data_IF_465032823009
#
_entry.id   IF_465032823009
#
_cell.length_a   1.000
_cell.length_b   1.000
_cell.length_c   1.000
_cell.angle_alpha   90.00
_cell.angle_beta   90.00
_cell.angle_gamma   90.00
#
_symmetry.space_group_name_H-M   'P 1'
#
loop_
_entity.id
_entity.type
_entity.pdbx_description
1 polymer ?
#
# COMPACT_ATOMS: atom_id res chain seq x y z
N UNK A 1 -3.65 -2.82 0.04
CA UNK A 1 -4.33 -2.08 -1.31
C UNK A 1 -3.34 -2.06 -2.57
N UNK A 2 -1.96 -2.64 -2.66
CA UNK A 2 -1.11 -2.56 -3.83
C UNK A 2 -2.60 -3.62 -4.73
N UNK A 3 -2.29 -4.82 -4.49
CA UNK A 3 -3.57 -5.79 -5.50
C UNK A 3 -4.72 -5.14 -6.03
N UNK A 4 -5.64 -4.13 -5.00
CA UNK A 4 -6.73 -3.39 -5.60
C UNK A 4 -6.57 -2.52 -6.28
N UNK A 5 -5.39 -2.14 -7.02
CA UNK A 5 -5.34 -1.02 -7.52
C UNK A 5 -5.21 -1.72 -9.04
N UNK A 6 -4.89 -3.11 -9.54
CA UNK A 6 -4.92 -3.85 -10.51
C UNK A 6 -6.44 -4.40 -10.70
N UNK A 7 -7.45 -4.03 -9.79
CA UNK A 7 -8.57 -4.75 -10.29
C UNK A 7 -9.32 -5.22 -11.69
N UNK A 8 -9.16 -3.73 -12.66
CA UNK A 8 -9.47 -4.10 -13.88
C UNK A 8 -9.19 -4.53 -14.50
N UNK A 9 -7.68 -4.79 -14.52
CA UNK A 9 -6.86 -6.50 -14.92
C UNK A 9 -7.39 -7.92 -14.56
N UNK A 10 -8.29 -7.92 -13.46
CA UNK A 10 -8.69 -9.33 -13.42
C UNK A 10 -9.75 -9.93 -13.92
N UNK A 11 -9.84 -10.92 -14.77
CA UNK A 11 -10.96 -11.51 -15.25
C UNK A 11 -11.96 -11.42 -13.25
N UNK A 12 -11.71 -11.79 -12.72
CA UNK A 12 -12.71 -11.95 -11.34
C UNK A 12 -12.50 -11.23 -10.58
N UNK A 13 -12.67 -9.90 -9.98
CA UNK A 13 -11.74 -9.31 -9.21
C UNK A 13 -12.45 -9.80 -7.64
N UNK A 14 -13.10 -9.70 -7.76
CA UNK A 14 -14.43 -10.13 -6.67
C UNK A 14 -14.00 -11.22 -5.30
N UNK A 15 -13.62 -12.42 -5.98
CA UNK A 15 -12.90 -13.75 -5.78
C UNK A 15 -11.33 -13.58 -5.60
N UNK A 16 -10.75 -12.86 -6.70
CA UNK A 16 -9.19 -13.33 -6.85
C UNK A 16 -8.54 -12.55 -5.45
N UNK A 17 -9.00 -11.22 -5.05
CA UNK A 17 -8.42 -9.83 -4.26
C UNK A 17 -8.47 -10.60 -2.58
N UNK A 18 -9.60 -11.23 -2.50
CA UNK A 18 -9.73 -11.74 -1.14
C UNK A 18 -9.07 -12.56 -0.72
N UNK A 19 -9.18 -13.67 -1.62
CA UNK A 19 -8.71 -15.32 -1.73
C UNK A 19 -7.24 -15.37 -1.93
N UNK A 20 -6.56 -14.31 -2.58
CA UNK A 20 -5.02 -14.14 -2.58
C UNK A 20 -4.55 -13.45 -1.26
N UNK A 21 -5.24 -12.65 -0.57
CA UNK A 21 -5.41 -11.49 0.49
C UNK A 21 -5.04 -12.66 1.69
N UNK A 22 -5.99 -13.55 1.78
CA UNK A 22 -6.21 -14.85 3.20
C UNK A 22 -5.33 -15.55 2.82
N UNK A 23 -5.19 -16.10 2.05
CA UNK A 23 -4.15 -17.49 1.69
C UNK A 23 -2.79 -16.18 2.49
N UNK A 24 -2.10 -16.15 1.97
CA UNK A 24 -1.25 -14.72 2.15
C UNK A 24 -0.87 -15.04 3.83
N UNK A 25 -2.07 -14.43 4.47
CA UNK A 25 -2.17 -13.81 6.20
C UNK A 25 -1.86 -15.03 6.89
N UNK A 26 -2.96 -16.05 6.27
CA UNK A 26 -3.30 -18.02 7.04
C UNK A 26 -2.63 -18.87 6.41
N UNK A 27 -2.35 -18.53 4.93
CA UNK A 27 -1.72 -20.19 4.57
C UNK A 27 -0.61 -20.23 4.64
N UNK A 28 -0.65 -21.46 5.40
CA UNK A 28 0.85 -21.81 5.99
C UNK A 28 1.98 -22.23 4.58
N UNK A 29 2.95 -21.94 4.67
CA UNK A 29 4.12 -21.94 3.90
C UNK A 29 4.26 -23.41 3.29
N UNK A 30 3.88 -24.29 3.74
CA UNK A 30 4.42 -25.48 3.07
C UNK A 30 3.01 -26.51 2.18
N UNK A 31 2.20 -25.84 2.46
CA UNK A 31 0.63 -26.25 1.82
C UNK A 31 0.70 -25.95 0.50
N UNK A 32 1.45 -24.87 -0.26
CA UNK A 32 0.96 -24.20 -1.27
C UNK A 32 1.42 -24.55 -2.69
N UNK A 33 1.60 -26.02 -2.94
CA UNK A 33 2.22 -26.78 -4.14
C UNK A 33 1.28 -27.18 -4.92
N UNK A 34 -0.04 -27.43 -4.46
CA UNK A 34 -1.09 -27.79 -5.45
C UNK A 34 -2.24 -26.97 -5.72
N UNK A 35 -2.20 -25.36 -6.47
CA UNK A 35 -3.00 -25.22 -6.87
C UNK A 35 -2.67 -24.30 -8.10
N UNK A 36 -3.52 -24.63 -9.03
CA UNK A 36 -3.22 -24.37 -9.94
C UNK A 36 -4.06 -22.84 -10.55
N UNK A 37 -3.35 -21.74 -10.29
CA UNK A 37 -4.30 -20.32 -10.95
C UNK A 37 -2.85 -19.02 -11.41
N UNK A 38 -3.44 -18.86 -12.27
CA UNK A 38 -2.50 -17.99 -13.59
C UNK A 38 -2.00 -16.51 -12.74
N UNK A 39 -3.59 -16.26 -12.35
CA UNK A 39 -3.55 -14.53 -12.18
C UNK A 39 -3.72 -14.39 -10.33
N UNK A 40 -3.43 -15.37 -9.43
CA UNK A 40 -3.64 -15.13 -8.29
C UNK A 40 -2.29 -14.86 -7.75
N UNK A 41 -0.87 -15.41 -8.62
CA UNK A 41 0.50 -15.51 -8.03
C UNK A 41 1.30 -14.39 -7.27
N UNK A 42 1.05 -13.16 -8.49
CA UNK A 42 1.57 -11.58 -8.49
C UNK A 42 1.47 -10.98 -6.81
N UNK A 43 0.66 -11.13 -6.14
CA UNK A 43 0.70 -10.14 -5.19
C UNK A 43 0.87 -11.40 -4.41
N UNK A 44 0.91 -12.08 -4.01
CA UNK A 44 1.34 -13.34 -3.33
C UNK A 44 2.76 -13.73 -3.29
N UNK A 45 3.25 -13.63 -4.18
CA UNK A 45 4.82 -14.02 -4.50
C UNK A 45 5.03 -12.34 -4.21
N UNK A 46 4.73 -11.53 -4.17
CA UNK A 46 5.25 -10.50 -4.20
C UNK A 46 5.19 -9.92 -2.35
N UNK A 47 4.61 -10.48 -1.48
CA UNK A 47 4.39 -10.37 -0.49
C UNK A 47 5.63 -11.59 0.42
N UNK A 48 4.81 -12.35 -0.29
CA UNK A 48 6.01 -13.62 0.35
C UNK A 48 7.59 -13.28 0.38
N UNK A 49 7.71 -12.80 -1.27
CA UNK A 49 9.65 -12.33 -0.83
C UNK A 49 10.05 -10.87 -0.32
N UNK A 50 9.06 -10.22 -0.07
CA UNK A 50 9.37 -9.23 0.66
C UNK A 50 9.20 -9.59 2.15
N UNK A 51 8.62 -10.36 2.85
CA UNK A 51 8.73 -11.19 4.25
C UNK A 51 9.73 -12.09 4.41
N UNK A 52 10.25 -12.53 3.60
CA UNK A 52 11.54 -13.52 3.22
C UNK A 52 12.43 -12.59 3.27
N UNK A 53 12.88 -11.58 2.51
CA UNK A 53 13.86 -10.44 2.86
C UNK A 53 14.14 -9.93 3.93
N UNK A 54 12.33 -9.29 4.58
CA UNK A 54 12.86 -8.73 5.66
C UNK A 54 13.25 -9.47 6.79
N UNK A 55 12.73 -10.63 6.78
CA UNK A 55 13.37 -12.43 7.91
C UNK A 55 15.02 -12.24 7.56
N UNK A 56 15.09 -12.47 6.60
CA UNK A 56 16.87 -12.66 5.97
C UNK A 56 17.70 -11.31 6.48
N UNK A 57 16.87 -10.14 6.18
CA UNK A 57 17.75 -9.24 6.92
C UNK A 57 18.09 -9.31 8.55
N UNK A 58 17.01 -9.22 9.01
CA UNK A 58 17.09 -9.51 10.23
C UNK A 58 17.71 -10.61 10.94
N UNK A 59 17.92 -11.49 10.12
CA UNK A 59 18.90 -13.03 10.76
C UNK A 59 20.39 -12.28 10.21
N UNK A 60 20.65 -11.65 9.21
CA UNK A 60 22.10 -11.26 9.08
C UNK A 60 22.32 -10.07 9.37
N UNK A 61 21.69 -9.43 10.58
CA UNK A 61 21.85 -8.29 11.31
C UNK A 61 22.58 -9.00 12.26
N UNK A 62 21.16 -9.64 13.13
CA UNK A 62 21.90 -10.78 14.28
C UNK A 62 22.87 -11.51 14.22
N UNK A 63 23.51 -11.66 12.95
CA UNK A 63 24.87 -12.49 12.74
C UNK A 63 25.88 -11.44 12.47
N UNK A 64 25.84 -10.27 12.19
CA UNK A 64 27.29 -9.69 11.55
C UNK A 64 27.52 -8.10 12.52
N UNK A 65 26.26 -8.09 12.97
CA UNK A 65 26.28 -5.44 13.95
C UNK A 65 26.09 -6.68 15.50
N UNK A 66 26.76 -6.20 16.16
CA UNK A 66 26.88 -5.89 17.39
C UNK A 66 25.67 -5.09 17.78
N UNK A 67 24.83 -5.14 19.23
CA UNK A 67 23.97 -4.65 19.29
C UNK A 67 24.13 -3.72 19.69
N UNK A 68 25.49 -2.63 20.71
CA UNK A 68 25.94 -1.18 20.69
C UNK A 68 25.96 -0.85 19.73
N UNK A 69 26.68 -1.01 18.75
CA UNK A 69 26.62 -0.28 16.86
C UNK A 69 25.20 -0.61 16.26
N UNK A 70 24.39 -1.52 16.81
CA UNK A 70 22.75 -1.54 15.99
C UNK A 70 21.79 -0.44 16.94
N UNK A 71 22.11 0.29 17.96
CA UNK A 71 21.30 1.18 18.57
C UNK A 71 22.08 2.57 18.51
N UNK A 72 23.18 2.87 18.38
CA UNK A 72 24.32 4.08 18.54
C UNK A 72 23.86 4.52 16.76
N UNK A 73 24.89 3.73 15.87
CA UNK A 73 24.96 3.91 14.78
C UNK A 73 23.21 3.71 13.43
N UNK A 74 22.98 4.79 12.76
CA UNK A 74 22.23 4.62 11.76
C UNK A 74 22.89 3.69 10.41
N UNK A 75 24.29 3.69 10.05
CA UNK A 75 24.91 3.66 9.06
C UNK A 75 25.56 2.04 9.05
N UNK A 76 25.55 1.15 10.29
CA UNK A 76 26.17 0.12 10.53
C UNK A 76 25.51 -0.84 9.18
N UNK A 77 24.55 -0.84 8.71
CA UNK A 77 24.55 -1.67 7.90
C UNK A 77 25.24 -1.41 6.40
N UNK A 78 26.15 0.11 6.42
CA UNK A 78 27.05 0.21 5.58
C UNK A 78 28.54 -0.12 5.30
N UNK A 79 28.58 -0.51 7.09
CA UNK A 79 29.95 -0.89 7.29
C UNK A 79 30.27 -2.39 7.08
N UNK A 80 29.24 -3.46 7.08
CA UNK A 80 28.77 -4.65 7.12
C UNK A 80 29.04 -4.85 5.75
N UNK A 81 28.64 -4.11 4.58
CA UNK A 81 28.50 -4.60 3.24
C UNK A 81 29.54 -4.75 2.51
N UNK A 82 29.32 -5.61 1.10
CA UNK A 82 30.62 -5.81 1.05
C UNK A 82 30.86 -4.44 0.19
N UNK A 83 30.26 -3.84 -0.66
CA UNK A 83 30.64 -2.72 -1.30
C UNK A 83 29.69 -1.46 -0.72
N UNK A 84 30.26 -0.62 -0.21
CA UNK A 84 29.27 0.67 0.39
C UNK A 84 28.86 1.73 -0.65
N UNK A 85 29.25 1.72 -1.48
CA UNK A 85 28.59 3.01 -2.86
C UNK A 85 27.10 1.91 -3.04
N UNK A 86 27.20 0.68 -3.43
CA UNK A 86 25.99 0.02 -3.68
C UNK A 86 25.26 0.59 -3.18
N UNK A 87 25.04 0.41 -1.57
CA UNK A 87 23.97 0.56 -0.57
C UNK A 87 23.77 1.67 -0.54
N UNK A 88 24.24 2.81 -0.91
CA UNK A 88 23.89 4.26 -0.87
C UNK A 88 22.86 4.50 -2.56
N UNK A 89 23.67 3.90 -3.50
CA UNK A 89 22.52 3.70 -4.80
C UNK A 89 21.41 2.71 -4.41
N UNK A 90 21.14 1.97 -4.10
CA UNK A 90 20.39 1.41 -3.70
C UNK A 90 19.17 1.93 -2.99
N UNK A 91 19.51 2.31 -1.54
CA UNK A 91 18.54 3.49 -0.63
C UNK A 91 18.01 4.91 -1.75
N UNK A 92 19.13 5.37 -2.44
CA UNK A 92 18.43 6.46 -2.54
C UNK A 92 17.51 6.26 -4.42
N UNK A 93 18.15 5.02 -5.08
CA UNK A 93 17.39 3.87 -6.25
C UNK A 93 15.63 3.86 -5.64
N UNK A 94 15.46 2.95 -4.28
CA UNK A 94 14.17 2.62 -3.29
C UNK A 94 13.39 3.46 -3.51
N UNK A 95 13.88 4.89 -2.80
CA UNK A 95 13.55 5.82 -2.00
C UNK A 95 12.93 7.09 -3.17
N UNK A 96 13.55 7.35 -4.05
CA UNK A 96 13.10 8.18 -5.31
C UNK A 96 11.82 7.62 -6.21
N UNK A 97 12.31 6.13 -6.19
CA UNK A 97 11.11 5.36 -6.69
C UNK A 97 9.33 5.38 -6.09
N UNK A 98 9.60 4.80 -4.73
CA UNK A 98 8.71 5.25 -4.00
C UNK A 98 8.19 6.62 -4.05
N UNK A 99 8.70 7.76 -3.96
CA UNK A 99 8.34 9.18 -3.55
C UNK A 99 7.45 9.63 -4.99
N UNK A 100 8.34 9.03 -6.18
CA UNK A 100 7.94 9.41 -7.51
C UNK A 100 5.87 8.42 -7.72
N UNK A 101 6.32 7.32 -7.28
CA UNK A 101 4.75 6.67 -7.30
C UNK A 101 3.91 7.39 -5.73
N UNK A 102 4.26 8.04 -5.41
CA UNK A 102 3.12 8.46 -4.33
C UNK A 102 3.58 10.03 -5.21
N UNK A 103 3.86 10.94 -5.44
CA UNK A 103 3.95 11.97 -6.11
C UNK A 103 2.29 12.26 -7.16
N UNK A 104 2.51 10.74 -7.70
CA UNK A 104 1.49 10.33 -9.04
C UNK A 104 0.33 9.75 -8.60
N UNK A 105 0.28 9.28 -7.41
CA UNK A 105 -0.73 7.83 -6.95
C UNK A 105 -1.92 9.37 -6.39
N UNK A 106 -1.33 10.04 -5.27
CA UNK A 106 -2.12 10.96 -4.03
C UNK A 106 -2.66 11.65 -4.44
N UNK A 107 -2.40 12.66 -5.87
CA UNK A 107 -3.78 13.78 -5.90
C UNK A 107 -4.50 13.12 -7.58
N UNK A 108 -4.23 11.82 -7.47
CA UNK A 108 -5.14 11.47 -8.39
C UNK A 108 -6.61 10.58 -7.82
N UNK A 109 -5.49 9.41 -6.62
CA UNK A 109 -7.15 9.41 -5.00
C UNK A 109 -8.03 10.78 -4.93
N UNK A 110 -7.13 11.96 -4.34
CA UNK A 110 -7.82 13.03 -4.15
C UNK A 110 -8.77 13.57 -5.04
N UNK A 111 -8.32 13.24 -6.53
CA UNK A 111 -9.27 13.58 -7.51
C UNK A 111 -10.44 12.94 -7.14
N UNK A 112 -10.06 11.71 -7.51
CA UNK A 112 -11.32 10.66 -7.41
C UNK A 112 -12.55 11.00 -6.54
N UNK A 113 -11.83 11.07 -5.43
CA UNK A 113 -12.57 11.50 -4.00
C UNK A 113 -13.37 13.01 -4.49
N UNK A 114 -12.74 13.67 -5.06
CA UNK A 114 -13.20 15.15 -5.44
C UNK A 114 -14.75 15.30 -6.51
N UNK A 115 -14.56 14.04 -7.58
CA UNK A 115 -15.31 13.64 -8.67
C UNK A 115 -16.68 12.92 -7.78
N UNK A 116 -16.63 12.02 -6.47
CA UNK A 116 -18.01 11.64 -5.94
C UNK A 116 -18.61 13.04 -5.46
N UNK A 117 -17.96 14.16 -5.29
CA UNK A 117 -19.09 15.63 -4.88
C UNK A 117 -19.45 15.38 -3.24
N UNK A 118 -18.93 14.34 -3.07
CA UNK A 118 -19.23 14.03 -0.83
C UNK A 118 -19.12 15.49 0.00
N UNK A 119 -17.93 16.18 -0.56
CA UNK A 119 -17.55 17.37 0.27
C UNK A 119 -17.12 18.20 -1.09
N UNK A 120 -18.66 19.63 -0.87
CA UNK A 120 -18.74 20.46 -1.78
C UNK A 120 -17.11 21.87 -2.09
N UNK A 121 -16.61 21.80 -0.84
CA UNK A 121 -15.34 22.20 -0.77
C UNK A 121 -13.96 21.39 -1.73
N UNK A 122 -14.12 20.17 -2.27
CA UNK A 122 -13.48 19.20 -2.60
C UNK A 122 -13.40 20.02 -4.12
N UNK A 123 -14.52 20.19 -4.97
CA UNK A 123 -14.55 20.29 -6.22
C UNK A 123 -13.76 21.18 -6.83
N UNK A 124 -12.74 22.02 -6.22
CA UNK A 124 -12.02 22.74 -6.90
C UNK A 124 -10.87 22.06 -7.16
N UNK A 125 -10.86 20.41 -6.97
CA UNK A 125 -9.56 19.41 -7.53
C UNK A 125 -10.34 18.40 -8.57
N UNK A 126 -11.67 18.68 -8.82
CA UNK A 126 -11.95 17.86 -10.39
C UNK A 126 -11.67 18.68 -11.47
N UNK A 127 -10.70 19.69 -11.64
CA UNK A 127 -10.70 20.57 -12.69
C UNK A 127 -9.32 19.61 -13.23
N UNK A 128 -9.54 19.23 -14.44
CA UNK A 128 -8.48 18.84 -14.92
C UNK A 128 -7.75 19.54 -16.33
N UNK A 129 -6.61 19.14 -17.07
CA UNK A 129 -6.01 19.66 -18.25
C UNK A 129 -6.73 18.81 -19.21
N UNK A 130 -6.51 19.78 -20.10
CA UNK A 130 -6.13 18.91 -21.65
C UNK A 130 -5.62 17.34 -21.91
N UNK A 131 -4.84 17.40 -20.95
CA UNK A 131 -4.82 15.85 -20.72
C UNK A 131 -5.00 14.86 -20.09
N UNK A 132 -5.97 15.10 -18.92
CA UNK A 132 -6.59 14.53 -17.98
C UNK A 132 -6.20 14.25 -16.33
N UNK A 133 -5.28 15.49 -16.62
CA UNK A 133 -4.68 15.38 -15.19
C UNK A 133 -4.80 16.30 -14.03
N UNK A 134 -4.80 16.07 -13.04
CA UNK A 134 -5.37 16.98 -12.01
C UNK A 134 -4.31 18.24 -11.21
N UNK A 135 -3.87 19.06 -12.08
CA UNK A 135 -2.76 20.01 -11.96
C UNK A 135 -2.94 20.66 -10.12
N UNK A 136 -4.29 20.82 -9.81
CA UNK A 136 -4.85 21.31 -8.74
C UNK A 136 -4.11 20.79 -7.60
N UNK A 137 -4.67 19.46 -7.55
CA UNK A 137 -4.48 18.15 -6.85
C UNK A 137 -3.13 18.41 -6.34
N UNK A 138 -1.84 18.12 -7.50
CA UNK A 138 -0.65 18.10 -7.80
C UNK A 138 0.20 19.32 -7.10
N UNK A 139 -0.37 20.36 -7.16
CA UNK A 139 0.05 21.66 -6.48
C UNK A 139 -0.69 21.25 -4.48
N UNK A 140 -1.43 21.24 -4.57
CA UNK A 140 -1.17 20.71 -2.69
C UNK A 140 -0.62 19.58 -2.17
N UNK A 141 -0.60 18.45 -3.06
CA UNK A 141 0.10 17.58 -2.67
C UNK A 141 1.24 17.84 -2.57
N UNK A 142 2.02 18.38 -3.35
CA UNK A 142 3.43 18.64 -3.22
C UNK A 142 3.37 20.17 -2.46
N UNK A 143 2.67 20.85 -1.96
CA UNK A 143 2.34 21.92 -0.73
C UNK A 143 2.97 21.33 0.59
N UNK A 144 1.99 20.24 0.71
CA UNK A 144 1.96 19.37 1.88
C UNK A 144 3.32 18.32 2.09
N UNK A 145 3.88 17.90 0.85
CA UNK A 145 5.04 17.29 0.97
C UNK A 145 6.10 18.27 1.61
N UNK A 146 6.23 19.78 0.86
CA UNK A 146 7.40 20.91 1.05
C UNK A 146 7.05 20.66 2.71
N UNK A 147 6.07 20.81 3.52
CA UNK A 147 5.67 20.91 4.75
C UNK A 147 6.13 19.88 5.72
N UNK A 148 6.29 18.43 5.24
CA UNK A 148 6.60 17.22 5.66
C UNK A 148 7.95 17.20 5.92
N UNK A 149 8.98 17.68 4.93
CA UNK A 149 10.49 18.19 4.25
C UNK A 149 10.77 19.13 5.93
N UNK A 150 10.15 20.00 5.99
CA UNK A 150 10.74 21.06 6.65
C UNK A 150 11.05 21.00 8.01
N UNK A 151 9.82 19.71 8.80
CA UNK A 151 10.40 18.92 9.89
C UNK A 151 11.82 18.71 9.61
N UNK A 152 12.47 18.30 8.53
CA UNK A 152 13.65 17.85 8.62
C UNK A 152 13.79 16.39 9.96
N UNK A 153 13.47 16.02 10.45
CA UNK A 153 13.19 14.98 11.12
C UNK A 153 12.68 13.66 11.00
N UNK A 154 13.30 12.62 10.64
CA UNK A 154 12.43 11.05 9.87
C UNK A 154 11.59 10.59 11.34
N UNK A 155 12.24 10.61 12.50
CA UNK A 155 11.68 9.90 13.96
C UNK A 155 10.48 10.89 14.44
N UNK A 156 10.36 11.97 13.79
CA UNK A 156 8.88 12.58 13.82
C UNK A 156 8.10 12.19 12.71
N UNK A 157 8.50 11.98 11.96
CA UNK A 157 7.59 12.02 10.51
C UNK A 157 6.86 10.52 10.05
N UNK A 158 7.79 9.46 10.66
CA UNK A 158 8.08 7.62 10.40
C UNK A 158 6.45 7.38 10.71
N UNK A 159 6.17 7.76 12.68
CA UNK A 159 5.22 7.98 13.31
C UNK A 159 3.94 7.97 13.03
N UNK A 160 4.05 9.70 12.38
CA UNK A 160 2.76 10.76 11.72
C UNK A 160 2.13 9.55 10.55
N UNK A 161 3.02 9.38 9.66
CA UNK A 161 2.89 8.32 8.85
C UNK A 161 2.00 6.79 8.92
N UNK A 162 2.69 6.31 9.69
CA UNK A 162 2.53 5.27 10.26
C UNK A 162 0.79 5.58 11.09
N UNK A 163 0.91 6.08 12.09
CA UNK A 163 -0.61 6.17 13.03
C UNK A 163 -1.10 6.95 12.42
N UNK A 164 -0.99 7.71 11.88
CA UNK A 164 -2.20 8.43 11.06
C UNK A 164 -3.09 8.04 9.84
N UNK A 165 -1.93 7.62 8.79
CA UNK A 165 -2.04 7.32 7.37
C UNK A 165 -2.46 6.17 7.19
N UNK A 166 -1.92 4.95 7.94
CA UNK A 166 -1.57 3.40 7.22
C UNK A 166 -2.97 2.91 8.49
N UNK A 167 -2.82 3.28 9.60
CA UNK A 167 -3.07 2.08 10.77
C UNK A 167 -4.40 2.85 10.82
N UNK A 168 -5.13 3.90 10.80
CA UNK A 168 -6.62 4.38 10.90
C UNK A 168 -7.19 4.31 9.76
N UNK A 169 -6.30 4.20 8.42
CA UNK A 169 -7.50 3.48 7.34
C UNK A 169 -7.39 2.30 7.17
N UNK A 170 -6.41 0.97 7.45
CA UNK A 170 -6.67 -0.26 7.95
C UNK A 170 -7.85 -0.50 9.16
N UNK A 171 -8.35 0.21 10.04
CA UNK A 171 -8.93 0.53 11.30
C UNK A 171 -10.29 0.83 10.78
N UNK A 172 -9.91 1.62 9.71
CA UNK A 172 -11.67 2.45 9.36
C UNK A 172 -11.94 1.30 8.32
N UNK A 173 -11.24 0.38 7.64
CA UNK A 173 -12.09 -0.43 6.48
C UNK A 173 -12.31 -1.49 7.43
N UNK A 174 -11.84 -2.02 8.06
CA UNK A 174 -12.07 -3.38 8.99
C UNK A 174 -13.10 -3.17 9.77
N UNK A 175 -13.88 -1.45 10.49
CA UNK A 175 -14.76 -1.47 11.32
C UNK A 175 -15.93 -1.14 10.25
N UNK A 176 -15.79 -0.80 8.97
CA UNK A 176 -16.63 -0.82 7.86
C UNK A 176 -17.17 -2.47 7.70
N UNK A 177 -16.75 -3.04 7.71
CA UNK A 177 -16.17 -4.75 7.23
C UNK A 177 -17.36 -5.26 8.29
N UNK A 178 -17.02 -4.72 9.54
CA UNK A 178 -17.71 -5.91 10.54
C UNK A 178 -19.45 -4.48 10.92
N UNK A 179 -19.23 -3.57 10.70
CA UNK A 179 -20.91 -2.77 10.72
C UNK A 179 -21.66 -3.32 9.80
N UNK A 180 -21.37 -3.81 8.63
CA UNK A 180 -21.71 -3.77 7.52
C UNK A 180 -22.11 -5.26 7.05
N UNK A 181 -21.21 -6.62 8.15
CA UNK A 181 -21.30 -7.98 7.73
C UNK A 181 -22.70 -8.11 8.83
N UNK A 182 -24.05 -8.32 8.09
CA UNK A 182 -25.26 -9.00 8.51
C UNK A 182 -25.15 -10.37 8.95
N UNK A 183 -25.76 -10.37 10.39
CA UNK A 183 -25.13 -11.07 11.09
C UNK A 183 -26.54 -12.65 11.18
N UNK A 184 -26.76 -12.21 9.74
CA UNK A 184 -28.31 -13.25 9.55
C UNK A 184 -28.63 -13.96 7.95
N UNK A 185 -26.96 -13.70 7.42
CA UNK A 185 -27.34 -14.50 6.27
C UNK A 185 -25.89 -15.14 6.61
N UNK A 186 -25.90 -16.49 6.60
CA UNK A 186 -25.26 -17.65 6.40
C UNK A 186 -24.27 -17.61 5.46
N UNK A 187 -23.36 -16.94 4.76
CA UNK A 187 -22.58 -16.65 3.68
C UNK A 187 -21.86 -18.18 3.76
N UNK A 188 -22.61 -19.04 3.46
CA UNK A 188 -21.85 -20.50 2.98
C UNK A 188 -20.79 -19.92 1.58
N UNK A 189 -19.43 -19.86 2.25
CA UNK A 189 -18.51 -19.53 1.47
C UNK A 189 -17.93 -18.05 1.66
N UNK A 190 -16.79 -18.28 1.93
CA UNK A 190 -15.14 -17.20 1.75
C UNK A 190 -15.88 -15.70 1.10
N UNK A 191 -17.12 -15.45 0.94
CA UNK A 191 -16.79 -13.73 0.37
C UNK A 191 -17.24 -13.05 0.99
N UNK A 192 -15.63 -12.49 1.04
CA UNK A 192 -15.31 -10.99 1.70
C UNK A 192 -16.27 -9.89 0.57
N UNK A 193 -16.56 -9.37 1.92
CA UNK A 193 -17.87 -8.35 1.64
C UNK A 193 -17.37 -7.27 0.11
N UNK A 194 -16.30 -7.11 -0.56
CA UNK A 194 -15.61 -6.38 -1.54
C UNK A 194 -16.70 -6.94 -2.91
N UNK A 195 -17.21 -8.19 -3.00
CA UNK A 195 -17.64 -8.91 -3.80
C UNK A 195 -19.15 -8.25 -3.92
N UNK A 196 -19.91 -7.39 -2.80
CA UNK A 196 -20.97 -7.03 -2.74
C UNK A 196 -21.69 -6.07 -2.90
N UNK A 197 -20.05 -4.68 -2.93
CA UNK A 197 -20.64 -3.31 -2.80
C UNK A 197 -20.70 -3.24 -4.48
N UNK A 198 -21.87 -3.71 -4.69
CA UNK A 198 -22.81 -3.81 -6.36
C UNK A 198 -21.98 -2.46 -6.97
N UNK A 199 -21.62 -3.18 -8.03
CA UNK A 199 -21.44 -2.47 -9.56
C UNK A 199 -22.55 -1.67 -10.10
N UNK A 200 -23.52 -1.32 -8.97
CA UNK A 200 -24.70 -0.54 -9.19
C UNK A 200 -24.41 1.13 -9.45
N UNK A 201 -23.60 1.46 -8.95
CA UNK A 201 -23.19 2.39 -8.28
C UNK A 201 -22.28 3.30 -10.34
N UNK A 202 -21.42 2.16 -10.82
CA UNK A 202 -20.71 2.47 -11.47
C UNK A 202 -21.28 2.69 -12.83
N UNK A 203 -22.92 1.89 -13.60
CA UNK A 203 -23.11 2.08 -14.56
C UNK A 203 -23.69 3.55 -15.33
N UNK A 204 -23.15 4.80 -14.75
CA UNK A 204 -23.31 6.22 -14.80
C UNK A 204 -21.56 6.30 -15.71
N UNK A 205 -21.02 6.11 -15.67
CA UNK A 205 -19.43 6.10 -16.19
C UNK A 205 -19.14 5.48 -17.60
N UNK A 206 -19.57 5.33 -18.64
CA UNK A 206 -19.66 4.98 -20.07
C UNK A 206 -20.92 6.64 -20.85
#
# INVERSE_FOLDING_TARGET
MAGANISGDLKNPSENIPTGTYILFFGHPLFLWKEKQTNKKGTLWAIGTTSAVYLFMALAAAASVTYDELIENYFSFINVSLWSPLVFIGIYAASLSSALCMLVGAPRILRSVANDNLLPFLHIFTKVNAKGEPMNAYFVSFAIAICCILVADLNVIAPLITQVMYIYTYTQAYMYGLFFSDPLTPTNGYSFFWGRMRLSQYRVIL
#
